data_IF_005748653080
#
_entry.id   IF_005748653080
#
_cell.length_a   1.000
_cell.length_b   1.000
_cell.length_c   1.000
_cell.angle_alpha   90.00
_cell.angle_beta   90.00
_cell.angle_gamma   90.00
#
_symmetry.space_group_name_H-M   'P 1'
#
loop_
_entity.id
_entity.type
_entity.pdbx_description
1 polymer ?
#
# COMPACT_ATOMS: atom_id res chain seq x y z
N UNK A 1 35.46 38.70 9.76
CA UNK A 1 34.84 39.10 8.67
C UNK A 1 35.47 39.84 8.14
N UNK A 2 35.33 41.57 8.37
CA UNK A 2 35.30 42.08 7.84
C UNK A 2 36.67 42.99 7.23
N UNK A 3 37.92 42.72 7.50
CA UNK A 3 39.34 42.59 7.65
C UNK A 3 40.23 41.26 6.50
N UNK A 4 39.35 40.53 6.09
CA UNK A 4 39.50 39.63 5.08
C UNK A 4 39.78 39.71 3.64
N UNK A 5 40.11 39.93 3.38
CA UNK A 5 40.57 39.85 1.72
C UNK A 5 39.57 39.00 1.15
N UNK A 6 38.71 39.16 0.58
CA UNK A 6 37.65 38.53 -0.44
C UNK A 6 38.30 36.94 -1.11
N UNK A 7 39.33 37.15 -1.49
CA UNK A 7 39.86 35.71 -1.73
C UNK A 7 40.09 34.83 -0.22
N UNK A 8 40.64 35.45 0.64
CA UNK A 8 40.53 34.38 2.16
C UNK A 8 39.39 34.33 2.31
N UNK A 9 38.49 35.17 2.59
CA UNK A 9 36.71 34.86 2.89
C UNK A 9 36.20 33.56 2.11
N UNK A 10 36.73 33.86 0.35
CA UNK A 10 36.01 32.90 -0.44
C UNK A 10 36.83 31.50 -0.13
N UNK A 11 38.08 31.31 0.30
CA UNK A 11 38.29 29.92 0.36
C UNK A 11 37.98 29.65 2.06
N UNK A 12 38.07 30.12 2.86
CA UNK A 12 37.15 29.73 4.48
C UNK A 12 35.85 29.34 3.70
N UNK A 13 34.51 30.06 3.00
CA UNK A 13 33.73 29.48 2.42
C UNK A 13 33.35 28.60 1.49
N UNK A 14 34.39 28.03 0.90
CA UNK A 14 34.80 27.11 0.48
C UNK A 14 34.99 25.71 0.94
N UNK A 15 35.52 26.16 2.48
CA UNK A 15 35.68 24.54 3.57
C UNK A 15 34.17 24.22 4.28
N UNK A 16 33.41 25.16 4.09
CA UNK A 16 32.01 25.05 4.95
C UNK A 16 31.09 24.51 4.47
N UNK A 17 29.78 24.39 5.10
CA UNK A 17 28.54 23.76 4.31
C UNK A 17 28.08 25.05 4.61
N UNK A 18 26.77 25.96 3.62
CA UNK A 18 26.04 26.58 3.49
C UNK A 18 25.16 26.97 4.87
N UNK A 19 24.98 26.02 5.58
CA UNK A 19 24.69 26.48 7.03
C UNK A 19 25.36 26.43 7.69
N UNK A 20 26.92 26.31 8.13
CA UNK A 20 27.90 27.01 8.59
C UNK A 20 28.02 28.83 8.44
N UNK A 21 27.87 28.13 6.91
CA UNK A 21 28.48 30.09 6.57
C UNK A 21 27.05 30.28 6.68
N UNK A 22 26.26 30.43 6.49
CA UNK A 22 25.00 30.97 7.44
C UNK A 22 24.63 31.13 8.91
N UNK A 23 25.16 30.16 9.32
CA UNK A 23 25.63 30.53 10.74
C UNK A 23 26.31 31.74 11.13
N UNK A 24 27.59 31.13 10.60
CA UNK A 24 28.79 31.99 10.80
C UNK A 24 28.64 34.04 10.25
N UNK A 25 27.56 33.93 8.80
CA UNK A 25 27.16 35.56 8.55
C UNK A 25 26.50 35.90 9.94
N UNK A 26 25.31 35.09 10.23
CA UNK A 26 24.53 35.60 11.39
C UNK A 26 25.05 36.45 12.24
N UNK A 27 25.91 35.07 12.89
CA UNK A 27 26.70 35.36 13.97
C UNK A 27 27.79 37.15 14.02
N UNK A 28 28.25 37.51 12.73
CA UNK A 28 29.33 38.31 12.35
C UNK A 28 28.10 39.40 12.32
N UNK A 29 26.76 39.70 11.58
CA UNK A 29 26.25 40.67 11.13
C UNK A 29 25.35 41.15 12.56
N UNK A 30 25.44 39.85 13.31
CA UNK A 30 24.96 40.19 15.23
C UNK A 30 25.94 41.20 15.61
N UNK A 31 27.24 41.06 15.60
CA UNK A 31 28.54 41.13 16.45
C UNK A 31 28.12 43.21 15.28
N UNK A 32 28.87 43.08 14.19
CA UNK A 32 28.59 44.21 13.43
C UNK A 32 27.76 44.31 12.17
N UNK A 33 26.78 45.16 12.46
CA UNK A 33 25.62 45.31 11.20
C UNK A 33 26.15 46.24 10.21
N UNK A 34 27.17 46.56 10.08
CA UNK A 34 27.06 47.08 8.91
C UNK A 34 27.83 47.09 7.92
N UNK A 35 28.35 45.84 7.92
CA UNK A 35 29.25 45.60 6.48
C UNK A 35 29.05 44.23 5.75
N UNK A 36 28.05 43.82 4.78
CA UNK A 36 27.12 42.33 4.09
C UNK A 36 28.37 42.18 2.89
N UNK A 37 28.84 43.59 2.25
CA UNK A 37 29.21 43.14 0.66
C UNK A 37 30.71 42.47 0.31
N UNK A 38 31.61 42.18 1.00
CA UNK A 38 32.42 41.29 1.01
C UNK A 38 31.71 40.18 0.86
N UNK A 39 31.17 39.54 2.40
CA UNK A 39 30.78 38.10 2.28
C UNK A 39 29.38 37.87 1.39
N UNK A 40 29.01 38.87 0.98
CA UNK A 40 28.00 38.26 -0.55
C UNK A 40 28.76 38.00 -1.67
N UNK A 41 30.08 39.31 -1.77
CA UNK A 41 30.99 38.81 -2.96
C UNK A 41 31.82 37.30 -2.72
N UNK A 42 32.24 37.25 -1.98
CA UNK A 42 32.88 35.97 -1.32
C UNK A 42 31.86 34.37 -1.35
N UNK A 43 30.44 34.68 -1.65
CA UNK A 43 29.28 33.89 -1.81
C UNK A 43 29.43 33.55 -3.06
N UNK A 44 29.45 34.36 -3.87
CA UNK A 44 29.32 34.46 -5.22
C UNK A 44 30.20 33.94 -5.86
N UNK A 45 31.24 33.67 -5.29
CA UNK A 45 32.94 33.51 -5.88
C UNK A 45 32.91 31.70 -5.50
N UNK A 46 32.16 31.70 -4.58
CA UNK A 46 32.37 30.00 -4.13
C UNK A 46 31.18 29.40 -5.03
N UNK A 47 30.19 29.66 -5.02
CA UNK A 47 28.90 29.20 -5.85
C UNK A 47 29.62 29.03 -6.97
N UNK A 48 29.76 30.06 -7.75
CA UNK A 48 30.44 29.89 -9.17
C UNK A 48 31.89 28.76 -9.26
N UNK A 49 33.18 29.03 -8.41
CA UNK A 49 34.09 28.06 -8.59
C UNK A 49 33.52 26.11 -8.23
N UNK A 50 33.06 26.69 -7.36
CA UNK A 50 32.33 24.83 -6.68
C UNK A 50 31.17 24.16 -7.53
N UNK A 51 30.85 25.08 -8.32
CA UNK A 51 28.90 24.62 -9.00
C UNK A 51 28.58 25.07 -10.12
N UNK A 52 29.64 26.05 -10.69
CA UNK A 52 29.21 27.03 -11.72
C UNK A 52 29.37 26.01 -13.08
N UNK A 53 29.67 24.63 -13.32
CA UNK A 53 29.52 24.12 -14.37
C UNK A 53 28.65 23.49 -14.58
N UNK A 54 28.06 22.77 -13.44
CA UNK A 54 27.20 21.44 -13.65
C UNK A 54 25.56 21.52 -12.77
N UNK A 55 25.73 22.77 -11.77
CA UNK A 55 24.57 23.05 -11.05
C UNK A 55 23.45 23.90 -11.25
N UNK A 56 24.16 24.97 -11.14
CA UNK A 56 24.13 26.39 -11.50
C UNK A 56 24.83 27.01 -12.88
N UNK A 57 24.87 26.66 -14.16
CA UNK A 57 25.38 27.08 -15.08
C UNK A 57 24.71 28.08 -16.04
N UNK A 58 23.28 28.51 -15.31
CA UNK A 58 22.16 29.47 -15.55
C UNK A 58 22.57 30.61 -15.06
N UNK A 59 23.29 30.90 -14.28
CA UNK A 59 23.57 31.98 -13.00
C UNK A 59 24.62 32.87 -13.74
N UNK A 60 24.59 34.10 -14.06
CA UNK A 60 25.78 34.65 -14.48
C UNK A 60 26.39 35.57 -13.60
N UNK A 61 27.44 36.31 -13.61
CA UNK A 61 28.07 36.45 -12.13
C UNK A 61 27.83 37.89 -12.33
N UNK A 62 27.65 38.71 -13.72
CA UNK A 62 27.17 39.87 -13.59
C UNK A 62 25.85 40.33 -13.21
N UNK A 63 24.83 38.74 -13.41
CA UNK A 63 23.46 39.05 -13.27
C UNK A 63 23.33 39.86 -12.01
N UNK A 64 22.75 40.92 -11.58
CA UNK A 64 21.87 41.42 -10.34
C UNK A 64 20.89 40.83 -9.57
N UNK A 65 20.52 39.98 -10.00
CA UNK A 65 18.89 39.61 -9.71
C UNK A 65 18.71 37.82 -8.90
N UNK A 66 19.69 37.61 -9.11
CA UNK A 66 19.99 36.48 -8.14
C UNK A 66 20.60 36.73 -6.52
N UNK A 67 20.44 36.23 -5.62
CA UNK A 67 20.91 36.59 -4.17
C UNK A 67 22.04 35.82 -4.01
N UNK A 68 23.19 36.95 -3.39
CA UNK A 68 24.69 36.45 -3.35
C UNK A 68 24.35 36.21 -1.92
N UNK A 69 23.46 34.80 -1.64
CA UNK A 69 22.93 34.44 0.06
C UNK A 69 23.27 32.88 -0.20
N UNK A 70 23.61 32.71 1.41
CA UNK A 70 23.44 30.95 1.07
C UNK A 70 22.84 30.54 1.35
N UNK A 71 21.45 30.85 0.93
CA UNK A 71 20.62 30.44 0.51
C UNK A 71 20.65 29.81 -1.05
N UNK A 72 21.47 30.35 -2.10
CA UNK A 72 21.28 30.11 -3.01
C UNK A 72 22.48 29.04 -2.93
N UNK A 73 23.89 29.34 -1.93
CA UNK A 73 24.63 27.88 -1.64
C UNK A 73 24.23 26.83 -1.47
N UNK A 74 23.15 27.12 -0.46
CA UNK A 74 22.27 25.75 -0.10
C UNK A 74 21.62 25.07 -1.43
N UNK A 75 21.26 25.94 -2.03
CA UNK A 75 20.56 25.34 -3.67
C UNK A 75 21.27 24.43 -4.37
N UNK A 76 22.55 25.22 -4.33
CA UNK A 76 23.84 24.26 -5.02
C UNK A 76 24.35 23.04 -4.47
N UNK A 77 24.15 23.11 -3.18
CA UNK A 77 24.27 22.02 -2.39
C UNK A 77 23.21 21.15 -2.07
N UNK A 78 22.03 21.12 -2.33
CA UNK A 78 21.04 19.40 -2.52
C UNK A 78 20.77 19.72 -4.15
N UNK A 79 20.96 20.57 -4.87
CA UNK A 79 21.27 19.89 -6.72
C UNK A 79 22.69 18.85 -6.42
N UNK A 80 23.28 19.12 -6.13
CA UNK A 80 24.81 18.54 -6.29
C UNK A 80 24.33 17.40 -5.64
N UNK A 81 23.59 16.97 -4.58
CA UNK A 81 23.17 15.78 -4.00
C UNK A 81 22.56 15.05 -4.79
N UNK A 82 21.28 15.73 -5.42
CA UNK A 82 20.24 15.70 -6.90
C UNK A 82 21.70 14.73 -8.11
N UNK A 83 22.69 15.13 -8.32
CA UNK A 83 23.40 14.49 -9.30
C UNK A 83 24.27 12.95 -8.95
N UNK A 84 24.27 13.21 -7.24
CA UNK A 84 25.21 11.87 -7.00
C UNK A 84 24.15 10.85 -7.08
N UNK A 85 22.77 10.97 -6.43
CA UNK A 85 21.43 10.49 -6.19
C UNK A 85 21.46 9.67 -7.52
N UNK A 86 21.16 10.52 -8.72
CA UNK A 86 21.29 10.09 -9.81
C UNK A 86 22.24 9.11 -10.54
N UNK A 87 23.77 9.53 -10.22
CA UNK A 87 24.56 8.45 -10.95
C UNK A 87 24.59 7.41 -10.08
N UNK A 88 24.13 7.12 -8.90
CA UNK A 88 24.39 6.10 -7.92
C UNK A 88 22.98 4.78 -7.86
N UNK A 89 22.41 5.47 -9.20
CA UNK A 89 21.08 3.91 -9.43
C UNK A 89 21.57 2.93 -10.09
N UNK A 90 22.91 3.02 -10.65
CA UNK A 90 23.41 1.73 -11.35
C UNK A 90 23.52 0.18 -10.62
N UNK A 91 22.47 -0.26 -11.12
CA UNK A 91 23.06 -1.90 -10.17
C UNK A 91 23.81 -2.81 -10.07
N UNK A 92 24.72 -2.56 -10.14
CA UNK A 92 26.05 -3.49 -9.59
C UNK A 92 26.11 -3.72 -8.47
N UNK A 93 26.01 -4.77 -8.01
CA UNK A 93 26.16 -5.45 -6.48
C UNK A 93 27.79 -4.97 -6.14
N UNK A 94 27.44 -3.74 -5.26
CA UNK A 94 28.43 -3.39 -4.47
C UNK A 94 28.64 -3.93 -3.43
N UNK A 95 29.72 -5.06 -2.82
CA UNK A 95 29.82 -5.39 -2.30
C UNK A 95 30.57 -4.34 -1.16
N UNK A 96 30.11 -3.28 -1.43
CA UNK A 96 30.96 -2.19 -0.25
C UNK A 96 29.54 -0.92 -0.25
N UNK A 97 28.54 -1.07 0.26
CA UNK A 97 27.71 -0.44 0.36
C UNK A 97 27.13 0.23 1.79
N UNK A 98 26.11 0.91 2.10
CA UNK A 98 24.94 1.69 2.97
C UNK A 98 23.73 1.33 2.72
N UNK A 99 22.68 0.96 3.10
CA UNK A 99 21.47 1.10 3.04
C UNK A 99 20.84 2.32 3.84
N UNK A 100 19.97 2.90 3.15
CA UNK A 100 19.30 4.45 3.18
C UNK A 100 18.22 3.94 3.20
N UNK A 101 17.14 4.44 3.81
CA UNK A 101 15.93 4.95 3.57
C UNK A 101 15.13 4.83 2.43
N UNK A 102 13.93 4.33 1.56
CA UNK A 102 13.63 4.83 0.37
C UNK A 102 12.86 6.07 0.37
N UNK A 103 12.04 6.19 1.57
CA UNK A 103 11.47 7.39 1.96
C UNK A 103 12.01 8.45 1.86
N UNK A 104 13.53 8.86 2.56
CA UNK A 104 14.46 9.54 2.81
C UNK A 104 14.80 10.00 1.12
N UNK A 105 15.35 9.42 0.18
CA UNK A 105 15.94 9.51 -1.00
C UNK A 105 14.27 10.18 -1.80
N UNK A 106 13.16 9.24 -1.90
CA UNK A 106 12.27 10.22 -2.01
C UNK A 106 11.41 11.90 -1.42
N UNK A 107 11.86 11.85 -0.76
CA UNK A 107 11.94 13.43 -0.11
C UNK A 107 12.83 14.01 -0.33
N UNK A 108 14.14 13.57 -0.07
CA UNK A 108 15.13 14.41 -0.69
C UNK A 108 15.28 15.08 -2.04
N UNK A 109 14.41 14.01 -3.43
CA UNK A 109 14.39 14.87 -4.76
C UNK A 109 13.09 15.33 -4.78
N UNK A 110 12.28 15.20 -3.88
CA UNK A 110 10.82 16.71 -3.80
C UNK A 110 11.76 17.48 -3.35
N UNK A 111 12.31 17.98 -2.33
CA UNK A 111 12.81 18.97 -1.80
C UNK A 111 13.95 19.88 -2.72
N UNK A 112 15.02 18.91 -3.30
CA UNK A 112 15.61 19.19 -4.21
C UNK A 112 14.61 19.76 -5.62
N UNK A 113 13.44 19.37 -6.12
CA UNK A 113 12.85 20.08 -6.69
C UNK A 113 12.17 21.60 -6.27
N UNK A 114 11.78 21.74 -4.91
CA UNK A 114 11.53 23.06 -4.81
C UNK A 114 12.96 24.14 -5.04
N UNK A 115 14.40 23.88 -4.54
CA UNK A 115 15.25 24.25 -4.65
C UNK A 115 15.35 24.42 -6.20
N UNK A 116 15.01 23.33 -6.49
CA UNK A 116 15.28 23.99 -8.17
C UNK A 116 14.14 24.81 -8.84
N UNK A 117 12.81 24.69 -8.71
CA UNK A 117 11.86 26.11 -8.39
C UNK A 117 12.26 27.17 -7.80
N UNK A 118 12.82 27.24 -6.88
CA UNK A 118 13.46 28.56 -6.56
C UNK A 118 14.59 29.23 -7.28
N UNK A 119 15.58 28.10 -7.88
CA UNK A 119 16.36 29.27 -8.73
C UNK A 119 16.11 29.03 -9.93
N UNK A 120 14.37 28.95 -10.40
CA UNK A 120 14.18 29.15 -12.07
C UNK A 120 13.22 30.29 -12.00
N UNK A 121 13.23 31.16 -10.68
CA UNK A 121 12.93 32.22 -10.32
C UNK A 121 13.63 33.23 -10.60
N UNK A 122 14.95 33.03 -10.74
CA UNK A 122 15.93 33.80 -11.09
C UNK A 122 16.45 33.85 -12.43
N UNK A 123 15.55 32.97 -13.70
CA UNK A 123 15.48 32.59 -14.91
C UNK A 123 15.13 33.90 -15.46
N UNK A 124 15.11 34.73 -15.57
CA UNK A 124 14.18 35.11 -17.12
C UNK A 124 14.00 34.73 -18.52
N UNK A 125 13.28 34.54 -18.70
CA UNK A 125 12.81 33.78 -20.30
C UNK A 125 13.15 35.32 -20.53
N UNK A 126 13.61 35.32 -22.20
CA UNK A 126 13.75 36.11 -22.93
C UNK A 126 12.57 37.45 -22.89
N UNK A 127 11.42 36.67 -22.66
CA UNK A 127 10.27 37.31 -23.09
C UNK A 127 9.84 38.02 -21.98
N UNK A 128 9.79 37.72 -20.80
CA UNK A 128 9.36 38.41 -19.58
C UNK A 128 10.47 39.67 -19.45
N UNK A 129 11.68 39.25 -19.82
CA UNK A 129 12.81 40.73 -20.09
C UNK A 129 12.38 41.43 -21.52
N UNK A 130 12.01 41.38 -22.24
CA UNK A 130 11.43 41.80 -23.66
C UNK A 130 10.21 42.73 -23.02
N UNK A 131 9.31 42.01 -22.46
CA UNK A 131 8.33 42.77 -22.02
C UNK A 131 8.25 43.48 -20.68
N UNK A 132 9.25 43.81 -19.72
CA UNK A 132 9.58 44.75 -19.34
C UNK A 132 10.80 45.52 -19.44
N UNK A 133 11.05 45.47 -20.51
CA UNK A 133 12.41 46.59 -21.38
C UNK A 133 11.07 47.56 -21.79
N UNK A 134 10.01 46.75 -22.67
CA UNK A 134 9.11 47.26 -23.26
C UNK A 134 8.23 48.33 -22.16
N UNK A 135 8.05 47.82 -21.01
CA UNK A 135 6.95 48.63 -20.27
C UNK A 135 8.10 50.02 -19.02
N UNK A 136 9.14 49.54 -18.81
CA UNK A 136 10.39 50.74 -18.51
C UNK A 136 11.03 51.45 -19.57
N UNK A 137 10.71 51.38 -20.99
CA UNK A 137 10.87 52.12 -22.08
C UNK A 137 9.46 53.00 -21.91
N UNK A 138 8.76 52.28 -21.94
CA UNK A 138 6.73 53.31 -21.53
C UNK A 138 7.21 53.58 -20.27
N UNK A 139 7.63 53.07 -19.20
CA UNK A 139 7.63 54.10 -17.88
C UNK A 139 8.51 55.52 -17.90
N UNK A 140 9.45 55.45 -18.96
CA UNK A 140 10.74 56.43 -19.19
C UNK A 140 9.98 57.54 -19.77
N UNK A 141 9.16 56.93 -20.69
CA UNK A 141 7.96 57.86 -21.91
C UNK A 141 7.55 58.43 -20.42
N UNK A 142 6.33 58.01 -19.98
CA UNK A 142 5.40 58.33 -18.51
C UNK A 142 5.96 59.16 -17.22
N UNK A 143 7.49 58.50 -17.37
CA UNK A 143 8.02 59.59 -15.86
C UNK A 143 8.60 60.93 -16.63
N UNK A 144 8.37 61.22 -17.56
CA UNK A 144 8.49 62.50 -18.13
C UNK A 144 6.93 63.39 -17.74
N UNK A 145 6.03 62.53 -17.42
CA UNK A 145 4.61 63.08 -17.22
C UNK A 145 3.63 62.89 -16.02
N UNK A 146 4.44 62.08 -15.23
CA UNK A 146 3.58 62.15 -13.56
C UNK A 146 4.41 61.73 -12.76
N UNK A 147 5.35 62.30 -11.96
CA UNK A 147 5.30 62.15 -10.59
C UNK A 147 4.21 61.53 -9.71
N UNK A 148 4.22 60.79 -8.73
CA UNK A 148 3.62 60.56 -7.98
C UNK A 148 2.01 59.39 -8.49
N UNK A 149 2.50 58.28 -8.02
CA UNK A 149 1.73 57.31 -7.10
C UNK A 149 1.91 55.81 -7.15
N UNK A 150 2.03 55.29 -5.73
CA UNK A 150 2.51 53.93 -5.79
C UNK A 150 1.91 52.79 -6.69
N UNK A 151 2.93 51.69 -6.35
CA UNK A 151 2.33 50.32 -7.07
C UNK A 151 3.45 49.54 -6.46
N UNK A 152 3.49 48.75 -5.29
CA UNK A 152 4.00 48.01 -4.75
C UNK A 152 3.79 46.37 -5.11
N UNK A 153 4.62 45.46 -6.09
CA UNK A 153 3.97 44.28 -6.49
C UNK A 153 5.53 43.37 -6.06
N UNK A 154 5.58 42.77 -5.29
CA UNK A 154 6.41 41.91 -4.29
C UNK A 154 5.94 40.74 -4.95
N UNK A 155 7.19 40.22 -5.99
CA UNK A 155 7.25 39.13 -6.15
C UNK A 155 7.19 38.01 -5.14
N UNK A 156 6.25 37.17 -5.83
CA UNK A 156 6.27 35.52 -4.96
C UNK A 156 7.85 35.09 -5.22
N UNK A 157 8.41 35.38 -3.95
CA UNK A 157 9.51 34.77 -3.80
C UNK A 157 9.01 33.62 -2.85
N UNK A 158 9.45 31.99 -2.82
CA UNK A 158 9.06 30.92 -2.12
C UNK A 158 9.44 31.07 -0.71
N UNK A 159 8.67 31.40 0.28
CA UNK A 159 9.00 31.48 1.43
C UNK A 159 9.88 31.10 2.09
N UNK A 160 11.38 31.42 2.92
CA UNK A 160 12.41 30.58 3.75
C UNK A 160 11.39 29.45 4.54
N UNK A 161 10.28 29.68 5.24
CA UNK A 161 9.52 28.75 5.83
C UNK A 161 9.53 27.38 4.86
N UNK A 162 9.50 27.44 3.77
CA UNK A 162 8.83 26.13 3.06
C UNK A 162 10.20 24.97 2.86
N UNK A 163 11.59 25.64 2.88
CA UNK A 163 12.75 25.06 3.26
C UNK A 163 13.12 24.20 4.59
N UNK A 164 12.03 24.91 5.60
CA UNK A 164 12.41 24.49 6.69
C UNK A 164 11.18 22.83 6.66
N UNK A 165 9.84 22.99 6.18
CA UNK A 165 9.44 22.13 6.55
C UNK A 165 9.84 20.90 5.89
N UNK A 166 10.48 20.94 4.61
CA UNK A 166 11.12 19.78 3.59
C UNK A 166 12.51 19.14 4.24
N UNK A 167 12.57 20.43 5.34
CA UNK A 167 13.95 19.70 5.97
C UNK A 167 13.50 18.96 7.23
N UNK A 168 12.73 19.25 8.03
CA UNK A 168 11.68 18.55 8.76
C UNK A 168 11.19 17.17 7.89
N UNK A 169 10.77 17.01 7.06
CA UNK A 169 10.28 15.91 5.40
C UNK A 169 11.29 14.70 5.89
N UNK A 170 12.76 15.77 5.31
CA UNK A 170 13.50 14.66 5.08
C UNK A 170 13.99 13.68 6.35
N UNK A 171 13.92 14.67 7.38
CA UNK A 171 14.40 13.99 8.62
C UNK A 171 13.86 12.89 8.84
N UNK A 172 12.41 13.17 9.42
CA UNK A 172 11.58 11.75 9.50
C UNK A 172 11.51 10.83 8.57
N UNK A 173 11.41 10.78 7.32
CA UNK A 173 11.78 10.42 6.38
C UNK A 173 12.62 9.35 6.70
N UNK A 174 14.69 9.71 6.91
CA UNK A 174 15.48 9.11 7.24
C UNK A 174 15.51 8.29 8.38
N UNK A 175 14.35 8.52 9.40
CA UNK A 175 14.50 7.55 10.46
C UNK A 175 13.57 6.63 10.36
N UNK A 176 12.88 6.15 9.34
CA UNK A 176 12.17 5.19 8.48
C UNK A 176 12.56 3.70 8.77
N UNK A 177 14.17 4.17 8.39
CA UNK A 177 15.28 2.76 7.98
C UNK A 177 15.69 2.55 9.98
N UNK A 178 15.03 3.10 10.97
CA UNK A 178 15.40 2.68 12.37
C UNK A 178 14.44 2.70 12.68
N UNK A 179 14.60 1.42 13.89
CA UNK A 179 13.51 1.13 14.71
C UNK A 179 13.85 1.91 16.46
N UNK A 180 12.30 1.62 17.07
CA UNK A 180 12.93 2.41 18.26
C UNK A 180 13.61 2.45 19.17
N UNK A 181 14.10 1.32 19.07
CA UNK A 181 15.26 0.66 19.60
C UNK A 181 16.48 0.92 19.02
N UNK A 182 16.93 2.35 18.25
CA UNK A 182 17.85 2.97 17.75
C UNK A 182 18.43 2.16 16.33
N UNK A 183 18.36 0.69 16.27
CA UNK A 183 18.90 -0.12 15.48
C UNK A 183 18.14 -0.30 13.99
N UNK A 184 18.96 -0.82 13.10
CA UNK A 184 18.14 -1.14 11.33
C UNK A 184 17.00 -1.55 12.16
N UNK A 185 15.97 -1.17 11.20
CA UNK A 185 14.55 -1.36 11.06
C UNK A 185 14.27 -2.95 10.67
N UNK A 186 14.09 -4.40 11.07
CA UNK A 186 13.98 -5.52 10.11
C UNK A 186 13.54 -5.52 8.87
N UNK A 187 14.24 -6.00 7.58
CA UNK A 187 13.77 -6.00 6.26
C UNK A 187 12.21 -6.39 5.51
N UNK A 188 11.95 -7.53 6.74
CA UNK A 188 10.47 -8.11 6.90
C UNK A 188 9.35 -7.02 7.04
N UNK A 189 9.58 -5.87 7.66
CA UNK A 189 8.86 -4.65 8.16
C UNK A 189 9.14 -3.73 7.27
N UNK A 190 10.14 -3.67 6.37
CA UNK A 190 10.63 -2.72 4.98
C UNK A 190 9.64 -2.71 3.82
N UNK A 191 8.31 -2.19 4.05
CA UNK A 191 7.24 -2.25 2.79
C UNK A 191 7.34 -1.14 2.16
N UNK A 192 7.13 -1.24 0.73
CA UNK A 192 6.97 0.15 -0.04
C UNK A 192 7.53 1.09 0.01
N UNK A 193 7.29 2.59 0.56
CA UNK A 193 7.93 3.70 1.44
C UNK A 193 8.96 3.18 2.42
N UNK A 194 9.06 2.96 2.86
CA UNK A 194 10.33 1.77 4.52
C UNK A 194 11.30 1.01 3.52
N UNK A 195 11.31 0.50 2.26
CA UNK A 195 12.18 0.10 1.64
C UNK A 195 13.54 0.59 1.56
N UNK A 196 14.30 -0.28 2.17
CA UNK A 196 15.83 -0.14 1.62
C UNK A 196 16.62 -0.15 0.21
N UNK A 197 17.37 1.40 0.44
CA UNK A 197 18.18 1.34 -0.80
C UNK A 197 19.36 1.41 -0.56
N UNK A 198 20.45 0.34 -1.82
CA UNK A 198 22.20 0.34 -1.05
C UNK A 198 22.51 1.87 -1.89
N UNK A 199 23.36 2.32 -1.46
CA UNK A 199 24.16 3.68 -1.56
C UNK A 199 25.25 3.37 -1.78
N UNK A 200 26.85 3.79 -2.62
CA UNK A 200 27.73 2.91 -2.08
C UNK A 200 28.21 3.86 -1.32
N UNK A 201 29.47 3.47 -0.57
CA UNK A 201 29.95 4.10 0.65
C UNK A 201 31.17 5.72 0.03
N UNK A 202 31.18 5.49 -1.17
CA UNK A 202 31.64 6.65 -1.90
C UNK A 202 30.84 8.00 -1.67
N UNK A 203 29.37 7.78 -2.49
CA UNK A 203 28.50 8.49 -2.45
C UNK A 203 27.71 8.90 -1.14
N UNK A 204 27.68 7.89 -0.14
CA UNK A 204 27.10 8.15 1.10
C UNK A 204 27.84 9.12 1.54
N UNK A 205 29.47 8.80 1.81
CA UNK A 205 30.30 9.90 2.40
C UNK A 205 30.14 11.38 2.07
N UNK A 206 29.74 11.31 0.56
CA UNK A 206 29.33 12.89 0.64
C UNK A 206 28.30 13.51 0.52
N UNK A 207 27.23 12.38 0.70
CA UNK A 207 25.46 12.66 0.98
C UNK A 207 26.22 13.08 2.33
N UNK A 208 26.64 12.14 3.48
CA UNK A 208 26.78 12.79 4.49
C UNK A 208 27.18 13.98 5.06
N UNK A 209 28.01 14.23 4.33
CA UNK A 209 28.28 16.24 4.11
C UNK A 209 27.35 17.14 4.37
N UNK A 210 26.66 17.08 3.20
CA UNK A 210 25.26 17.73 2.81
C UNK A 210 24.43 17.72 3.49
N UNK A 211 23.88 16.70 3.59
CA UNK A 211 22.61 15.84 4.09
C UNK A 211 22.95 15.38 5.26
N UNK A 212 22.62 16.13 6.38
CA UNK A 212 23.38 15.05 8.04
C UNK A 212 22.00 14.79 8.41
N UNK A 213 21.06 14.58 7.93
CA UNK A 213 19.56 14.20 8.46
C UNK A 213 19.45 12.73 7.80
N UNK A 214 20.17 12.29 6.31
CA UNK A 214 20.69 10.73 6.28
C UNK A 214 21.20 10.36 7.00
N UNK A 215 20.34 9.03 7.13
CA UNK A 215 20.83 7.95 8.11
C UNK A 215 21.01 6.13 7.32
N UNK A 216 22.44 5.97 7.79
CA UNK A 216 22.96 4.83 6.93
C UNK A 216 23.34 3.44 7.33
N UNK A 217 23.20 2.62 6.90
CA UNK A 217 23.61 1.40 8.03
C UNK A 217 24.71 0.36 6.85
N UNK A 218 25.62 0.06 7.03
CA UNK A 218 26.84 -0.78 6.04
C UNK A 218 25.63 -2.16 5.93
N UNK A 219 26.01 -2.50 4.93
CA UNK A 219 25.39 -4.01 4.42
C UNK A 219 25.44 -5.11 5.32
N UNK A 220 26.49 -4.76 5.55
CA UNK A 220 26.99 -6.15 7.01
C UNK A 220 25.72 -5.88 8.17
N UNK A 221 25.34 -4.75 8.47
CA UNK A 221 24.35 -4.39 9.53
C UNK A 221 23.15 -5.24 10.30
N UNK A 222 23.58 -6.21 11.21
CA UNK A 222 21.87 -7.09 11.69
C UNK A 222 20.97 -6.20 11.73
N UNK A 223 19.45 -7.32 11.43
CA UNK A 223 18.63 -6.17 11.65
C UNK A 223 18.58 -6.11 13.51
N UNK A 224 17.44 -5.52 13.82
CA UNK A 224 17.24 -4.94 15.15
C UNK A 224 16.93 -6.47 15.90
N UNK A 225 17.52 -6.84 16.48
CA UNK A 225 17.27 -8.58 16.96
C UNK A 225 16.17 -8.22 18.40
N UNK A 226 15.50 -7.44 18.96
CA UNK A 226 14.60 -7.18 19.74
C UNK A 226 13.25 -6.78 18.75
N UNK A 227 13.37 -6.70 17.98
CA UNK A 227 11.92 -6.76 17.03
C UNK A 227 12.07 -7.42 16.02
N UNK A 228 13.23 -8.42 15.60
CA UNK A 228 12.92 -9.55 15.55
C UNK A 228 12.19 -10.50 16.04
N UNK A 229 12.61 -10.28 17.42
CA UNK A 229 12.05 -11.90 18.39
C UNK A 229 10.89 -11.35 18.53
N UNK A 230 10.27 -9.98 18.31
CA UNK A 230 8.90 -9.79 18.99
C UNK A 230 8.19 -9.98 18.05
N UNK A 231 8.56 -10.11 16.33
CA UNK A 231 8.09 -10.28 15.21
C UNK A 231 8.01 -12.43 15.32
N UNK A 232 8.72 -12.89 15.76
CA UNK A 232 8.89 -14.24 15.55
C UNK A 232 7.93 -14.70 16.88
N UNK A 233 7.94 -13.89 17.71
CA UNK A 233 7.05 -14.07 19.26
C UNK A 233 5.48 -14.10 18.67
N UNK A 234 5.17 -13.18 18.00
CA UNK A 234 4.08 -12.67 17.70
C UNK A 234 3.12 -13.51 16.80
N UNK A 235 3.93 -13.92 15.58
CA UNK A 235 4.34 -14.92 14.54
C UNK A 235 3.60 -16.23 14.91
N UNK A 236 4.71 -17.21 16.32
CA UNK A 236 4.42 -18.55 17.18
C UNK A 236 3.21 -18.06 17.54
N UNK A 237 3.01 -16.87 18.39
CA UNK A 237 1.27 -16.46 19.17
C UNK A 237 -0.01 -16.84 18.04
N UNK A 238 0.37 -16.08 16.83
CA UNK A 238 -0.64 -16.63 15.88
C UNK A 238 -0.89 -17.82 15.51
N UNK A 239 0.38 -17.87 15.30
CA UNK A 239 0.49 -19.91 14.63
C UNK A 239 -0.64 -20.82 15.92
N UNK A 240 -0.11 -20.38 17.31
CA UNK A 240 -0.67 -21.01 18.69
C UNK A 240 -2.14 -21.36 18.63
N UNK A 241 -2.88 -20.02 17.93
CA UNK A 241 -4.13 -19.41 18.21
C UNK A 241 -4.94 -19.99 17.13
N UNK A 242 -4.48 -20.23 15.66
CA UNK A 242 -4.38 -20.94 14.54
C UNK A 242 -4.78 -22.45 15.07
N UNK A 243 -3.58 -22.90 15.92
CA UNK A 243 -3.43 -24.42 16.35
C UNK A 243 -4.70 -24.97 17.11
N UNK A 244 -4.87 -24.11 17.91
CA UNK A 244 -5.92 -24.29 19.07
C UNK A 244 -7.15 -23.56 18.76
N UNK A 245 -7.38 -23.16 17.41
CA UNK A 245 -9.10 -22.75 17.01
C UNK A 245 -8.98 -24.20 16.02
N UNK A 246 -8.27 -24.43 15.79
CA UNK A 246 -8.27 -25.78 14.18
C UNK A 246 -9.02 -27.01 14.99
N UNK A 247 -7.75 -27.40 16.67
CA UNK A 247 -7.99 -28.67 17.26
C UNK A 247 -9.57 -28.32 18.05
N UNK A 248 -10.05 -27.00 18.53
CA UNK A 248 -11.16 -26.63 19.05
C UNK A 248 -12.56 -26.89 18.23
N UNK A 249 -11.65 -26.74 16.74
CA UNK A 249 -13.60 -26.91 16.06
C UNK A 249 -13.00 -27.92 15.10
N UNK A 250 -11.91 -28.87 14.72
CA UNK A 250 -11.78 -30.28 14.11
C UNK A 250 -11.36 -31.02 15.32
N UNK A 251 -11.12 -30.91 16.36
CA UNK A 251 -10.41 -32.11 16.81
C UNK A 251 -11.83 -33.19 17.33
N UNK A 252 -11.54 -34.45 16.88
CA UNK A 252 -12.72 -35.70 17.50
C UNK A 252 -13.89 -35.88 16.65
N UNK A 253 -13.29 -35.11 15.53
CA UNK A 253 -14.34 -35.16 14.32
C UNK A 253 -13.88 -35.80 12.71
N UNK A 254 -13.36 -36.91 12.70
CA UNK A 254 -12.77 -37.17 11.14
C UNK A 254 -13.64 -36.69 10.38
N UNK A 255 -15.17 -36.46 10.53
CA UNK A 255 -16.05 -36.25 9.36
C UNK A 255 -16.07 -34.45 9.52
N UNK A 256 -15.80 -33.60 10.22
CA UNK A 256 -15.63 -32.15 9.95
C UNK A 256 -14.10 -31.85 9.44
N UNK A 257 -13.01 -32.64 9.46
CA UNK A 257 -11.65 -33.10 8.90
C UNK A 257 -11.89 -33.48 7.44
N UNK A 258 -12.58 -34.24 6.88
CA UNK A 258 -12.72 -34.46 5.38
C UNK A 258 -13.83 -33.40 4.89
N UNK A 259 -14.51 -32.60 5.59
CA UNK A 259 -15.73 -31.98 5.41
C UNK A 259 -15.11 -30.53 4.95
N UNK A 260 -13.75 -30.04 5.74
CA UNK A 260 -13.26 -29.12 5.49
C UNK A 260 -12.14 -28.73 4.32
N UNK A 261 -11.39 -30.23 4.13
CA UNK A 261 -10.59 -30.88 2.71
C UNK A 261 -11.35 -30.81 1.62
N UNK A 262 -12.78 -31.14 1.29
CA UNK A 262 -13.51 -31.63 0.11
C UNK A 262 -13.73 -30.29 -0.56
N UNK A 263 -13.71 -30.23 -2.05
CA UNK A 263 -13.53 -29.51 -2.97
C UNK A 263 -14.59 -29.58 -3.86
N UNK A 264 -15.05 -30.65 -4.06
CA UNK A 264 -16.35 -31.02 -4.84
C UNK A 264 -17.66 -30.74 -4.69
N UNK A 265 -18.04 -30.23 -3.67
CA UNK A 265 -19.66 -29.92 -2.69
C UNK A 265 -20.10 -30.74 -2.27
N UNK A 266 -19.92 -32.14 -2.51
CA UNK A 266 -20.16 -33.22 -2.31
C UNK A 266 -19.60 -34.45 -1.88
N UNK A 267 -19.96 -35.59 -1.37
CA UNK A 267 -19.51 -36.58 -0.85
C UNK A 267 -18.89 -37.55 -1.93
N UNK A 268 -17.50 -37.91 -1.77
CA UNK A 268 -17.06 -38.78 -3.01
C UNK A 268 -17.43 -39.46 -3.44
N UNK A 269 -18.51 -40.43 -2.20
CA UNK A 269 -18.78 -41.92 -1.94
C UNK A 269 -20.14 -41.48 -3.01
N UNK A 270 -20.58 -40.24 -3.18
CA UNK A 270 -21.90 -40.07 -3.41
C UNK A 270 -22.66 -40.57 -4.46
N UNK A 271 -21.09 -41.01 -5.34
CA UNK A 271 -21.79 -41.59 -6.99
C UNK A 271 -19.78 -42.11 -6.85
N UNK A 272 -19.85 -43.23 -6.84
CA UNK A 272 -18.80 -44.10 -6.96
C UNK A 272 -18.29 -43.97 -8.58
N UNK A 273 -16.82 -44.14 -9.14
CA UNK A 273 -15.97 -44.25 -10.02
C UNK A 273 -16.75 -45.31 -10.91
N UNK A 274 -17.52 -45.23 -11.89
CA UNK A 274 -17.88 -45.97 -12.84
C UNK A 274 -16.63 -46.42 -13.21
N UNK A 275 -15.92 -47.69 -12.77
CA UNK A 275 -15.16 -48.69 -13.49
C UNK A 275 -16.01 -49.30 -14.36
N UNK A 276 -15.80 -48.83 -14.98
CA UNK A 276 -15.90 -49.10 -16.83
C UNK A 276 -16.58 -48.28 -17.73
N UNK A 277 -15.08 -47.80 -18.74
CA UNK A 277 -15.23 -47.52 -19.94
C UNK A 277 -16.55 -46.20 -20.25
N UNK A 278 -16.67 -44.99 -20.28
CA UNK A 278 -17.37 -44.19 -21.42
C UNK A 278 -18.23 -43.70 -20.65
N UNK A 279 -19.29 -44.21 -19.94
CA UNK A 279 -20.42 -43.45 -19.10
C UNK A 279 -20.10 -42.31 -18.31
N UNK A 280 -20.46 -41.24 -18.80
CA UNK A 280 -20.07 -40.44 -17.67
C UNK A 280 -21.30 -40.08 -16.88
N UNK A 281 -22.52 -41.65 -16.56
CA UNK A 281 -23.64 -41.04 -15.47
C UNK A 281 -23.30 -41.41 -14.33
N UNK A 282 -23.27 -40.60 -13.50
CA UNK A 282 -23.33 -40.93 -11.80
C UNK A 282 -24.31 -41.81 -11.49
N UNK A 283 -24.29 -42.89 -10.87
CA UNK A 283 -24.80 -43.82 -10.23
C UNK A 283 -25.25 -43.71 -8.84
N UNK A 284 -26.43 -43.95 -7.80
CA UNK A 284 -26.05 -43.18 -6.50
C UNK A 284 -26.19 -45.40 -6.17
N UNK A 285 -26.17 -46.36 -7.04
CA UNK A 285 -26.49 -47.35 -6.45
C UNK A 285 -25.22 -47.82 -5.25
N UNK A 286 -24.13 -47.44 -5.01
CA UNK A 286 -23.02 -47.80 -3.73
C UNK A 286 -23.19 -47.34 -2.49
N UNK A 287 -24.96 -46.22 -2.71
CA UNK A 287 -25.12 -45.36 -1.47
C UNK A 287 -26.56 -46.17 -0.73
N UNK A 288 -26.96 -47.06 -1.04
CA UNK A 288 -27.72 -48.00 -0.44
C UNK A 288 -27.97 -47.95 1.13
N UNK A 289 -29.10 -47.22 1.64
CA UNK A 289 -29.09 -47.20 3.26
C UNK A 289 -28.59 -46.12 3.46
N UNK A 290 -27.33 -45.12 2.73
CA UNK A 290 -27.41 -43.40 3.56
C UNK A 290 -28.02 -42.81 3.53
N UNK A 291 -28.28 -41.79 4.46
CA UNK A 291 -28.68 -40.58 4.16
C UNK A 291 -27.63 -39.21 4.13
N UNK A 292 -28.25 -37.99 3.44
CA UNK A 292 -27.41 -37.31 3.41
C UNK A 292 -28.23 -35.82 3.62
N UNK A 293 -27.08 -34.60 3.57
CA UNK A 293 -28.05 -33.80 4.18
C UNK A 293 -27.70 -32.34 3.30
N UNK A 294 -28.67 -31.07 2.73
CA UNK A 294 -27.83 -30.15 2.37
C UNK A 294 -27.41 -29.05 3.19
N UNK A 295 -26.70 -28.11 3.02
CA UNK A 295 -25.73 -26.98 3.96
C UNK A 295 -25.41 -25.96 3.26
N UNK A 296 -25.65 -24.65 2.98
CA UNK A 296 -25.64 -23.78 2.24
C UNK A 296 -23.78 -23.59 2.86
N UNK A 297 -23.80 -23.70 0.72
CA UNK A 297 -21.97 -23.11 0.75
C UNK A 297 -21.73 -21.93 0.74
N UNK A 298 -22.12 -20.90 1.36
CA UNK A 298 -21.92 -19.28 1.85
C UNK A 298 -21.83 -19.31 3.20
N UNK A 299 -22.32 -20.65 3.90
CA UNK A 299 -21.67 -20.69 5.42
C UNK A 299 -20.81 -21.65 5.59
N UNK A 300 -20.44 -22.91 4.23
CA UNK A 300 -19.35 -23.49 4.87
C UNK A 300 -18.10 -22.81 4.16
N UNK A 301 -17.70 -22.24 3.15
CA UNK A 301 -17.28 -20.91 3.15
C UNK A 301 -16.99 -20.46 4.23
N UNK A 302 -17.69 -19.51 4.88
CA UNK A 302 -17.36 -18.92 6.20
C UNK A 302 -16.55 -19.72 7.15
N UNK A 303 -17.49 -20.91 7.42
CA UNK A 303 -16.87 -21.99 8.61
C UNK A 303 -15.57 -22.42 8.20
N UNK A 304 -15.21 -22.82 6.92
CA UNK A 304 -13.78 -22.99 6.29
C UNK A 304 -12.61 -21.48 6.68
N UNK A 305 -13.13 -20.50 6.55
CA UNK A 305 -12.22 -19.67 7.12
C UNK A 305 -12.15 -19.24 8.49
N UNK A 306 -13.41 -19.67 9.21
CA UNK A 306 -12.75 -19.49 10.18
C UNK A 306 -11.97 -20.36 11.01
N UNK A 307 -12.22 -21.65 10.68
CA UNK A 307 -11.40 -23.08 10.94
C UNK A 307 -10.08 -22.35 10.60
N UNK A 308 -9.74 -21.94 9.52
CA UNK A 308 -8.26 -21.66 9.29
C UNK A 308 -7.36 -20.55 9.56
N UNK A 309 -8.29 -19.74 9.75
CA UNK A 309 -7.94 -17.72 10.29
C UNK A 309 -7.73 -17.95 11.84
N UNK A 310 -7.74 -16.63 12.04
CA UNK A 310 -7.59 -16.03 13.35
C UNK A 310 -8.36 -15.16 13.40
N UNK A 311 -9.15 -14.97 12.56
CA UNK A 311 -10.65 -14.06 12.39
C UNK A 311 -11.58 -14.39 13.52
N UNK A 312 -12.06 -13.81 14.16
CA UNK A 312 -13.14 -13.83 14.78
C UNK A 312 -14.52 -14.00 14.17
N UNK A 313 -14.80 -14.07 13.12
CA UNK A 313 -15.47 -13.99 12.30
C UNK A 313 -16.56 -15.34 12.41
N UNK A 314 -17.11 -15.88 13.63
CA UNK A 314 -18.12 -16.86 13.63
C UNK A 314 -19.00 -17.05 12.68
N UNK A 315 -18.83 -17.97 11.90
CA UNK A 315 -19.89 -18.65 10.69
C UNK A 315 -21.49 -18.48 11.16
N UNK A 316 -21.54 -18.74 12.60
CA UNK A 316 -23.47 -18.43 13.04
C UNK A 316 -23.74 -19.85 12.90
N UNK A 317 -25.44 -20.14 13.42
CA UNK A 317 -25.81 -21.71 13.17
C UNK A 317 -26.12 -21.97 11.58
N UNK A 318 -26.51 -22.64 11.40
CA UNK A 318 -26.47 -23.88 9.82
C UNK A 318 -28.33 -23.05 9.90
N UNK A 319 -28.82 -22.66 9.08
CA UNK A 319 -29.71 -22.03 8.17
C UNK A 319 -30.48 -22.31 6.97
N UNK A 320 -31.14 -23.18 7.41
CA UNK A 320 -31.91 -23.85 5.69
C UNK A 320 -33.52 -23.46 5.84
N UNK A 321 -33.92 -22.53 6.59
CA UNK A 321 -35.35 -22.01 6.61
C UNK A 321 -35.65 -22.09 4.91
N UNK A 322 -35.20 -21.50 4.11
CA UNK A 322 -35.36 -20.96 2.86
C UNK A 322 -35.70 -22.34 2.28
N UNK A 323 -35.26 -23.47 2.48
CA UNK A 323 -35.44 -24.75 1.74
C UNK A 323 -36.99 -25.52 2.36
N UNK A 324 -37.73 -24.33 3.37
CA UNK A 324 -39.12 -24.95 3.87
C UNK A 324 -40.22 -24.26 3.24
N UNK A 325 -40.96 -24.74 3.03
CA UNK A 325 -42.61 -24.12 2.63
C UNK A 325 -43.32 -24.62 3.81
N UNK A 326 -43.11 -22.80 4.41
CA UNK A 326 -44.33 -22.79 5.64
C UNK A 326 -45.24 -23.14 5.43
N UNK A 327 -45.93 -22.72 4.76
CA UNK A 327 -47.57 -22.60 4.10
C UNK A 327 -48.10 -24.44 3.87
N UNK A 328 -47.10 -25.57 3.33
CA UNK A 328 -47.22 -26.43 3.29
C UNK A 328 -46.76 -27.41 3.33
N UNK A 329 -45.52 -26.90 5.24
CA UNK A 329 -44.86 -27.75 5.43
C UNK A 329 -43.85 -29.33 4.51
N UNK A 330 -43.48 -28.32 3.72
CA UNK A 330 -42.37 -28.94 2.79
C UNK A 330 -41.56 -28.50 2.20
N UNK A 331 -40.46 -29.58 1.71
CA UNK A 331 -39.41 -29.18 1.26
C UNK A 331 -39.41 -28.33 -0.13
N UNK A 332 -39.07 -27.47 -0.68
CA UNK A 332 -38.41 -26.34 -1.44
C UNK A 332 -36.86 -26.36 -1.87
N UNK A 333 -36.74 -27.69 -2.64
CA UNK A 333 -35.30 -27.77 -2.82
C UNK A 333 -35.18 -27.06 -4.02
N UNK A 334 -33.98 -26.84 -4.50
CA UNK A 334 -33.25 -26.27 -5.45
C UNK A 334 -33.07 -26.83 -6.74
N UNK A 335 -33.94 -26.61 -7.76
CA UNK A 335 -33.88 -27.65 -9.20
C UNK A 335 -32.46 -28.28 -9.76
N UNK A 336 -31.19 -27.50 -9.20
CA UNK A 336 -30.20 -28.11 -9.95
C UNK A 336 -30.02 -29.19 -8.60
N UNK A 337 -30.43 -29.21 -7.69
CA UNK A 337 -30.27 -30.54 -6.71
C UNK A 337 -30.29 -31.53 -7.55
N UNK A 338 -32.02 -31.39 -7.40
CA UNK A 338 -32.85 -32.54 -8.37
C UNK A 338 -32.16 -33.65 -9.41
N UNK A 339 -31.31 -32.07 -10.15
CA UNK A 339 -30.79 -33.01 -11.85
C UNK A 339 -29.57 -33.39 -11.30
N UNK A 340 -29.15 -32.95 -9.91
CA UNK A 340 -27.64 -33.42 -10.29
C UNK A 340 -27.46 -34.82 -9.80
N UNK A 341 -28.64 -35.11 -8.59
CA UNK A 341 -29.15 -36.58 -7.53
C UNK A 341 -30.10 -37.47 -9.21
N UNK A 342 -30.25 -36.76 -10.19
CA UNK A 342 -30.77 -37.55 -11.88
C UNK A 342 -29.74 -38.16 -12.22
N UNK A 343 -28.43 -37.38 -12.09
CA UNK A 343 -27.43 -38.42 -13.06
C UNK A 343 -26.14 -37.28 -13.41
N UNK A 344 -27.29 -35.67 -13.83
CA UNK A 344 -26.40 -34.87 -14.03
C UNK A 344 -25.38 -33.82 -13.92
N UNK A 345 -23.94 -33.40 -14.10
CA UNK A 345 -23.14 -32.84 -13.57
C UNK A 345 -23.24 -31.76 -12.56
N UNK A 346 -22.92 -31.72 -11.77
CA UNK A 346 -22.91 -30.13 -10.69
C UNK A 346 -23.46 -28.71 -11.61
N UNK A 347 -22.03 -28.68 -12.70
CA UNK A 347 -22.23 -27.42 -13.68
C UNK A 347 -23.02 -27.57 -14.54
N UNK A 348 -23.40 -28.67 -15.29
CA UNK A 348 -24.50 -28.73 -16.05
C UNK A 348 -26.17 -28.32 -15.11
N UNK A 349 -26.25 -28.80 -14.00
CA UNK A 349 -27.39 -28.79 -13.32
C UNK A 349 -27.75 -27.34 -13.06
N UNK A 350 -26.99 -26.45 -12.84
CA UNK A 350 -26.36 -25.30 -12.30
C UNK A 350 -26.94 -24.20 -13.08
N UNK A 351 -26.23 -24.70 -14.47
CA UNK A 351 -26.11 -23.63 -15.63
C UNK A 351 -27.48 -24.09 -16.33
N UNK A 352 -28.40 -25.26 -16.31
CA UNK A 352 -29.97 -25.18 -16.34
C UNK A 352 -30.80 -24.83 -15.73
N UNK A 353 -30.37 -24.14 -14.47
CA UNK A 353 -31.10 -23.94 -13.50
C UNK A 353 -31.23 -22.05 -13.57
N UNK A 354 -29.81 -21.81 -14.10
CA UNK A 354 -29.86 -20.32 -14.32
C UNK A 354 -30.49 -19.75 -15.36
N UNK A 355 -30.62 -21.07 -16.20
CA UNK A 355 -31.19 -20.35 -17.57
C UNK A 355 -32.55 -20.21 -17.66
N UNK A 356 -33.34 -21.01 -16.31
CA UNK A 356 -34.78 -20.98 -16.40
C UNK A 356 -35.33 -19.93 -15.34
N UNK A 357 -34.25 -18.89 -15.20
CA UNK A 357 -34.71 -17.48 -14.57
C UNK A 357 -34.43 -17.77 -12.70
N UNK A 358 -34.49 -18.93 -12.54
CA UNK A 358 -34.21 -18.83 -11.21
C UNK A 358 -32.87 -18.53 -11.19
N UNK A 359 -33.13 -17.16 -9.90
CA UNK A 359 -31.76 -16.10 -10.00
C UNK A 359 -30.57 -17.16 -9.54
N UNK A 360 -29.29 -16.77 -9.06
CA UNK A 360 -28.57 -17.49 -8.65
C UNK A 360 -28.69 -17.35 -7.07
N UNK A 361 -29.71 -18.37 -6.49
CA UNK A 361 -30.05 -18.51 -5.39
C UNK A 361 -29.43 -19.51 -4.20
N UNK A 362 -28.72 -19.30 -3.08
CA UNK A 362 -27.99 -19.89 -2.63
C UNK A 362 -27.36 -21.27 -2.58
N UNK A 363 -26.20 -21.56 -3.16
CA UNK A 363 -25.62 -22.72 -3.57
C UNK A 363 -25.82 -23.40 -2.25
N UNK A 364 -25.53 -24.58 -2.45
CA UNK A 364 -25.66 -25.91 -0.90
C UNK A 364 -25.02 -26.91 -1.25
N UNK A 365 -23.80 -27.53 -0.63
CA UNK A 365 -23.11 -28.99 -0.61
C UNK A 365 -24.07 -29.80 0.09
N UNK A 366 -24.10 -30.85 -0.40
CA UNK A 366 -24.47 -32.30 0.13
C UNK A 366 -23.35 -32.42 1.44
N UNK A 367 -23.72 -32.94 1.90
CA UNK A 367 -22.89 -33.41 3.32
C UNK A 367 -23.70 -34.64 3.85
N UNK A 368 -22.58 -35.93 4.57
CA UNK A 368 -23.04 -36.89 5.06
C UNK A 368 -23.84 -37.12 6.29
N UNK A 369 -24.39 -38.06 6.88
CA UNK A 369 -25.12 -37.93 8.06
C UNK A 369 -24.11 -37.58 8.90
N UNK A 370 -23.01 -38.06 9.29
CA UNK A 370 -21.50 -38.27 10.22
C UNK A 370 -20.94 -36.38 10.07
N UNK A 371 -21.00 -36.04 8.79
CA UNK A 371 -21.19 -34.41 8.64
C UNK A 371 -22.12 -33.69 9.48
N UNK A 372 -23.34 -33.93 9.40
CA UNK A 372 -24.48 -33.06 9.45
C UNK A 372 -24.46 -33.03 11.42
N UNK A 373 -24.70 -34.18 11.59
CA UNK A 373 -24.16 -34.24 12.84
C UNK A 373 -23.06 -33.47 13.74
N UNK A 374 -22.09 -33.58 13.14
CA UNK A 374 -21.08 -32.87 13.72
C UNK A 374 -20.98 -31.47 13.21
N UNK A 375 -21.76 -31.00 12.34
CA UNK A 375 -22.08 -29.67 12.17
C UNK A 375 -23.16 -28.78 13.36
N UNK A 376 -24.06 -29.98 13.26
CA UNK A 376 -25.70 -29.76 14.26
C UNK A 376 -24.21 -29.63 15.93
N UNK A 377 -24.34 -30.62 16.38
CA UNK A 377 -23.46 -30.75 17.94
C UNK A 377 -22.84 -29.42 18.06
N UNK A 378 -22.23 -28.86 16.75
CA UNK A 378 -21.56 -27.69 17.16
C UNK A 378 -21.52 -26.45 16.57
N UNK A 379 -22.42 -26.03 15.84
CA UNK A 379 -22.85 -24.96 15.71
C UNK A 379 -24.33 -24.64 15.64
N UNK A 380 -24.84 -25.75 15.85
CA UNK A 380 -26.90 -25.68 16.09
C UNK A 380 -26.89 -25.38 14.71
N UNK A 381 -28.26 -26.08 14.40
CA UNK A 381 -28.23 -26.19 12.99
C UNK A 381 -30.36 -26.05 13.48
N UNK A 382 -30.76 -24.83 12.63
CA UNK A 382 -32.04 -24.70 12.49
C UNK A 382 -33.14 -26.22 11.86
N UNK A 383 -32.77 -26.58 10.80
CA UNK A 383 -33.75 -27.30 9.96
C UNK A 383 -32.76 -28.43 9.07
N UNK A 384 -33.01 -29.39 9.34
CA UNK A 384 -32.35 -30.81 8.51
C UNK A 384 -33.31 -30.65 7.29
N UNK A 385 -32.61 -30.63 5.97
CA UNK A 385 -33.17 -31.06 4.71
C UNK A 385 -32.02 -31.37 4.34
N UNK A 386 -32.74 -33.21 4.22
CA UNK A 386 -31.71 -33.95 4.05
C UNK A 386 -32.63 -35.36 2.86
N UNK A 387 -31.90 -36.21 2.06
CA UNK A 387 -32.45 -37.48 1.47
C UNK A 387 -31.84 -39.00 2.19
N UNK A 388 -32.47 -39.57 1.69
CA UNK A 388 -31.79 -41.20 1.74
C UNK A 388 -31.79 -41.34 0.77
N UNK A 389 -30.94 -42.82 0.69
CA UNK A 389 -30.98 -42.83 -0.88
C UNK A 389 -30.79 -44.86 -0.65
N UNK A 390 -32.26 -45.13 -1.09
CA UNK A 390 -32.51 -46.47 -1.20
C UNK A 390 -32.64 -47.34 -3.55
N UNK A 391 -31.99 -48.41 -2.98
CA UNK A 391 -32.15 -49.18 -4.87
C UNK A 391 -31.36 -48.48 -6.00
N UNK A 392 -30.70 -47.23 -5.83
CA UNK A 392 -30.48 -46.69 -6.45
C UNK A 392 -31.12 -45.47 -7.12
N UNK A 393 -32.03 -44.82 -5.86
CA UNK A 393 -32.86 -43.85 -6.05
C UNK A 393 -32.80 -42.86 -4.84
N UNK A 394 -33.11 -41.51 -4.79
CA UNK A 394 -32.65 -40.62 -3.94
C UNK A 394 -34.41 -40.47 -3.18
N UNK A 395 -34.82 -40.55 -2.07
CA UNK A 395 -35.68 -39.97 -1.48
C UNK A 395 -35.59 -39.10 -0.59
N UNK A 396 -36.31 -38.18 -0.63
CA UNK A 396 -36.29 -36.82 0.64
C UNK A 396 -37.03 -37.28 1.68
N UNK A 397 -36.35 -36.93 2.63
CA UNK A 397 -37.00 -37.42 4.13
C UNK A 397 -38.31 -36.31 4.26
N UNK A 398 -38.51 -35.18 4.14
CA UNK A 398 -39.27 -34.35 3.96
C UNK A 398 -39.83 -34.16 2.49
N UNK A 399 -41.38 -34.39 1.83
CA UNK A 399 -41.63 -34.47 0.50
C UNK A 399 -41.66 -33.04 0.36
N UNK A 400 -41.09 -33.06 -0.95
CA UNK A 400 -40.80 -31.87 -2.40
C UNK A 400 -42.13 -30.96 -2.18
N UNK A 401 -42.58 -29.68 -2.32
CA UNK A 401 -43.30 -28.93 -2.62
C UNK A 401 -43.67 -28.71 -3.62
N UNK A 402 -44.46 -29.53 -4.45
CA UNK A 402 -45.12 -29.21 -5.97
C UNK A 402 -45.55 -27.93 -6.41
N UNK A 403 -46.08 -27.05 -5.37
CA UNK A 403 -46.48 -25.72 -5.49
C UNK A 403 -45.82 -24.53 -5.52
N UNK A 404 -44.38 -24.54 -4.45
CA UNK A 404 -44.20 -23.56 -4.21
C UNK A 404 -42.14 -23.93 -4.83
N UNK A 405 -41.88 -22.75 -5.88
CA UNK A 405 -40.63 -23.05 -6.19
C UNK A 405 -39.48 -22.31 -5.71
N UNK A 406 -38.32 -22.98 -5.67
CA UNK A 406 -36.83 -22.20 -5.26
C UNK A 406 -36.72 -21.10 -5.90
N UNK A 407 -36.87 -20.01 -5.24
CA UNK A 407 -36.26 -18.88 -5.58
C UNK A 407 -37.05 -17.82 -6.39
N UNK A 408 -38.69 -18.11 -6.55
CA UNK A 408 -39.67 -17.56 -7.14
C UNK A 408 -40.34 -16.30 -6.40
N UNK A 409 -39.59 -16.47 -5.00
CA UNK A 409 -40.25 -15.76 -4.06
C UNK A 409 -39.22 -14.24 -4.06
N UNK A 410 -38.70 -13.46 -4.37
CA UNK A 410 -37.73 -12.27 -5.05
C UNK A 410 -38.20 -11.40 -5.74
N UNK A 411 -39.02 -10.98 -6.82
CA UNK A 411 -39.83 -9.99 -7.72
C UNK A 411 -40.75 -9.32 -6.75
N UNK A 412 -40.00 -8.26 -5.73
CA UNK A 412 -40.33 -7.57 -4.98
C UNK A 412 -39.71 -6.89 -4.33
N UNK A 413 -39.46 -5.47 -3.92
CA UNK A 413 -39.08 -4.55 -2.95
C UNK A 413 -37.12 -4.95 -2.45
N UNK A 414 -36.53 -4.84 -3.35
CA UNK A 414 -35.26 -4.12 -3.16
C UNK A 414 -35.10 -2.82 -4.08
N UNK A 415 -36.10 -1.81 -3.60
CA UNK A 415 -36.37 -0.21 -4.21
C UNK A 415 -34.53 0.04 -3.73
N UNK A 416 -33.87 0.20 -4.50
CA UNK A 416 -32.30 1.38 -4.38
C UNK A 416 -33.16 2.39 -3.76
N UNK A 417 -33.21 3.27 -2.43
CA UNK A 417 -33.11 4.60 -1.79
C UNK A 417 -31.62 4.08 -1.36
N UNK A 418 -30.57 4.63 -2.20
CA UNK A 418 -29.25 5.48 -1.97
C UNK A 418 -29.44 6.88 -2.79
N UNK A 419 -29.91 7.71 -2.84
CA UNK A 419 -30.14 9.34 -3.18
C UNK A 419 -30.67 9.89 -2.19
N UNK A 420 -29.42 10.47 -1.06
CA UNK A 420 -29.73 11.78 -0.96
C UNK A 420 -28.68 11.64 0.50
#
# INVERSE_FOLDING_TARGET
>A
MEHLPLGALALVFELLTAHDVAHLTAACSALHPLHEPNAHAALALVVKRRWGVAALANLREDDARWPRSAAVLRAAEVLSVKKWLGAAQSTELATAGVFVSKAWLLAWRRRCQHYEQFLLQFRLSKKKQQQRERRQQTAARAVRKANAVAGDETAHVVPLATFDTDAAVTRDAGRLIVCPHGEMLPAALCVGRLRRVVVSNAVFKKLALYAPDVRGFPLHSPDCWTCVQEREAKERETELLRQSRFEAQIAGSNDLLDLLLRKSGYPNELFSPASTRGSTHLSLNHCVGKSYFLVPKKWLVRWREFVRSVSDEWPGPVLNAELVCLAHQRNVVPPYITMFLSGFSIEQSLQASQALGTSASKQYEIVTLGEWEALHNRYCSEYAVGFAVYDGSYHWQTPECNICHYGMGSSGTERRNSSR
#
